data_IF_381416959480
#
_entry.id   IF_381416959480
#
_cell.length_a   1.000
_cell.length_b   1.000
_cell.length_c   1.000
_cell.angle_alpha   90.00
_cell.angle_beta   90.00
_cell.angle_gamma   90.00
#
_symmetry.space_group_name_H-M   'P 1'
#
loop_
_entity.id
_entity.type
_entity.pdbx_description
1 polymer ?
#
# COMPACT_ATOMS: atom_id res chain seq x y z
N UNK A 1 26.43 -9.44 12.38
CA UNK A 1 26.36 -7.87 12.00
C UNK A 1 25.51 -7.36 13.37
N UNK A 2 25.19 -6.59 13.76
CA UNK A 2 24.37 -5.57 14.62
C UNK A 2 23.42 -4.79 13.27
N UNK A 3 22.35 -5.07 13.68
CA UNK A 3 21.13 -4.67 12.67
C UNK A 3 21.08 -3.38 13.58
N UNK A 4 21.75 -2.27 12.92
CA UNK A 4 21.49 -0.47 13.54
C UNK A 4 20.25 -0.68 13.39
N UNK A 5 18.89 -0.99 14.37
CA UNK A 5 17.62 -0.48 14.63
C UNK A 5 17.61 1.45 14.36
N UNK A 6 17.95 1.71 13.49
CA UNK A 6 17.31 3.12 12.75
C UNK A 6 16.05 3.12 13.35
N UNK A 7 15.91 3.63 14.44
CA UNK A 7 14.26 3.95 15.14
C UNK A 7 13.63 5.20 14.20
N UNK A 8 12.04 4.71 14.06
CA UNK A 8 11.27 5.75 13.01
C UNK A 8 11.43 7.06 13.96
N UNK A 9 11.87 8.60 13.02
CA UNK A 9 12.07 9.49 13.60
C UNK A 9 11.13 10.28 14.05
N UNK A 10 11.09 11.19 14.48
CA UNK A 10 9.95 12.02 15.30
C UNK A 10 10.14 13.30 15.14
N UNK A 11 8.64 13.85 14.73
CA UNK A 11 9.03 15.64 14.30
C UNK A 11 7.93 16.13 15.67
N UNK A 12 9.15 17.14 15.66
CA UNK A 12 8.20 18.25 16.75
C UNK A 12 7.22 19.47 16.30
N UNK A 13 6.14 19.58 16.17
CA UNK A 13 4.69 20.73 15.72
C UNK A 13 4.85 21.75 16.93
N UNK A 14 4.90 22.91 16.93
CA UNK A 14 4.78 23.68 17.78
C UNK A 14 3.02 24.40 17.31
N UNK A 15 2.33 24.12 18.06
CA UNK A 15 0.87 24.65 18.04
C UNK A 15 0.57 25.60 18.96
N UNK A 16 -0.38 26.47 18.67
CA UNK A 16 -1.08 27.43 19.73
C UNK A 16 -1.10 27.09 21.44
N UNK A 17 -1.66 25.17 21.37
CA UNK A 17 -1.65 24.61 22.68
C UNK A 17 -0.61 23.91 22.87
N UNK A 18 0.47 24.37 22.82
CA UNK A 18 1.91 23.85 22.82
C UNK A 18 2.17 22.47 21.85
N UNK A 19 3.51 22.03 22.03
CA UNK A 19 4.20 21.33 21.45
C UNK A 19 3.62 19.99 21.26
N UNK A 20 3.51 19.50 20.13
CA UNK A 20 2.81 18.11 19.69
C UNK A 20 4.40 17.27 19.16
N UNK A 21 4.11 15.68 19.18
CA UNK A 21 5.18 15.40 18.96
C UNK A 21 4.44 14.03 18.18
N UNK A 22 4.56 13.60 16.43
CA UNK A 22 5.01 12.75 15.96
C UNK A 22 5.58 11.90 15.28
N UNK A 23 5.50 10.53 15.16
CA UNK A 23 6.66 9.99 14.26
C UNK A 23 5.98 10.47 12.69
N UNK A 24 7.37 10.16 12.14
CA UNK A 24 7.27 10.51 10.69
C UNK A 24 6.33 10.11 9.79
N UNK A 25 5.65 8.56 9.85
CA UNK A 25 4.38 8.25 9.55
C UNK A 25 3.23 8.62 9.55
N UNK A 26 2.34 9.56 10.93
CA UNK A 26 1.65 9.59 11.52
C UNK A 26 1.85 11.39 11.07
N UNK A 27 2.67 11.90 11.07
CA UNK A 27 2.51 12.97 10.19
C UNK A 27 2.79 13.96 8.80
N UNK A 28 2.87 12.09 7.86
CA UNK A 28 2.88 12.14 6.85
C UNK A 28 1.57 12.25 6.61
N UNK A 29 0.66 11.24 7.25
CA UNK A 29 -0.49 10.78 7.37
C UNK A 29 -1.42 12.22 7.24
N UNK A 30 -1.26 13.04 8.16
CA UNK A 30 -1.75 14.19 7.85
C UNK A 30 -1.75 15.30 7.01
N UNK A 31 -0.71 14.86 6.49
CA UNK A 31 -0.90 15.63 4.53
C UNK A 31 -1.31 14.64 3.59
N UNK A 32 -2.22 13.78 4.02
CA UNK A 32 -2.79 12.28 3.53
C UNK A 32 -1.92 11.88 2.68
N UNK A 33 -0.57 11.35 2.92
CA UNK A 33 0.05 10.61 2.00
C UNK A 33 0.41 9.20 3.21
N UNK A 34 0.10 8.41 2.17
CA UNK A 34 0.06 6.79 2.78
C UNK A 34 1.28 6.09 2.22
N UNK A 35 1.83 5.56 2.44
CA UNK A 35 3.10 4.42 1.76
C UNK A 35 3.06 3.23 2.12
N UNK A 36 3.59 2.43 1.18
CA UNK A 36 3.70 1.21 1.06
C UNK A 36 4.71 0.82 0.64
N UNK A 37 5.91 0.89 1.58
CA UNK A 37 7.17 0.38 2.09
C UNK A 37 7.96 -1.13 1.80
N UNK A 38 7.02 -2.19 1.67
CA UNK A 38 7.16 -3.37 2.33
C UNK A 38 6.68 -4.42 1.16
N UNK A 39 6.56 -5.74 1.26
CA UNK A 39 5.79 -6.86 0.76
C UNK A 39 4.07 -6.78 1.08
N UNK A 40 3.32 -7.22 0.69
CA UNK A 40 2.11 -6.99 0.59
C UNK A 40 1.91 -8.20 1.60
N UNK A 41 1.11 -8.07 2.73
CA UNK A 41 0.86 -8.49 3.49
C UNK A 41 -0.97 -8.69 4.36
N UNK A 42 -1.24 -9.31 4.90
CA UNK A 42 -2.49 -8.99 5.82
C UNK A 42 -2.16 -8.01 6.66
N UNK A 43 -1.32 -7.87 7.28
CA UNK A 43 -0.94 -7.07 8.61
C UNK A 43 -1.01 -5.36 7.80
N UNK A 44 0.06 -5.57 7.13
CA UNK A 44 0.15 -4.52 6.05
C UNK A 44 -1.25 -3.78 5.26
N UNK A 45 -2.15 -4.46 4.38
CA UNK A 45 -3.19 -4.40 3.97
C UNK A 45 -4.25 -3.91 4.88
N UNK A 46 -4.37 -4.67 6.24
CA UNK A 46 -5.62 -3.91 7.12
C UNK A 46 -4.98 -2.36 7.52
N UNK A 47 -3.61 -2.14 7.97
CA UNK A 47 -3.18 -0.82 8.23
C UNK A 47 -2.83 0.06 7.10
N UNK A 48 -2.98 -0.42 5.85
CA UNK A 48 -2.87 0.44 4.54
C UNK A 48 -5.14 1.05 4.56
N UNK A 49 -5.64 0.02 4.27
CA UNK A 49 -7.28 0.12 4.92
C UNK A 49 -7.28 0.53 6.04
N UNK A 50 -7.34 1.11 6.91
CA UNK A 50 -7.24 1.71 8.19
C UNK A 50 -6.94 3.23 7.88
N UNK A 51 -6.10 3.46 7.21
CA UNK A 51 -5.16 4.98 7.05
C UNK A 51 -6.02 5.38 5.69
N UNK A 52 -6.35 4.97 4.54
CA UNK A 52 -7.56 4.72 3.61
C UNK A 52 -8.90 5.47 4.05
N UNK A 53 -9.65 4.42 5.02
CA UNK A 53 -10.98 5.32 5.52
C UNK A 53 -10.76 5.78 6.81
N UNK A 54 -9.75 6.31 7.41
CA UNK A 54 -9.50 7.73 7.88
C UNK A 54 -9.62 8.42 7.45
N UNK A 55 -8.43 8.46 6.10
CA UNK A 55 -8.15 10.28 5.55
C UNK A 55 -9.81 9.91 4.62
N UNK A 56 -10.40 9.59 4.36
CA UNK A 56 -12.25 9.66 3.74
C UNK A 56 -12.58 10.20 5.05
N UNK A 57 -12.87 9.62 6.47
CA UNK A 57 -13.57 10.44 7.15
C UNK A 57 -13.22 11.88 7.33
N UNK A 58 -11.85 12.28 7.49
CA UNK A 58 -11.53 13.75 7.97
C UNK A 58 -11.82 14.52 6.73
N UNK A 59 -11.81 13.89 5.48
CA UNK A 59 -12.31 14.68 4.38
C UNK A 59 -12.30 14.01 2.70
N UNK A 60 -13.66 13.82 2.89
CA UNK A 60 -13.64 12.81 1.25
C UNK A 60 -13.80 13.75 0.27
N UNK A 61 -13.22 14.99 0.04
CA UNK A 61 -13.70 15.97 -0.72
C UNK A 61 -11.70 16.08 -1.89
N UNK A 62 -11.02 15.76 -0.72
CA UNK A 62 -9.20 15.98 -1.01
C UNK A 62 -9.00 14.39 -1.46
N UNK A 63 -7.92 14.38 -2.41
CA UNK A 63 -7.14 13.60 -2.86
C UNK A 63 -6.32 12.54 -1.92
N UNK A 64 -5.81 11.30 -2.12
CA UNK A 64 -4.57 10.66 -1.21
C UNK A 64 -3.82 10.48 -2.05
N UNK A 65 -2.74 11.03 -1.18
CA UNK A 65 -1.29 10.35 -2.26
C UNK A 65 -0.58 9.10 -1.81
N UNK A 66 -0.90 7.82 -2.53
CA UNK A 66 -0.16 6.67 -2.12
C UNK A 66 1.04 6.38 -3.14
N UNK A 67 1.87 6.35 -1.85
CA UNK A 67 2.86 6.05 -2.77
C UNK A 67 3.98 4.63 -2.34
N UNK A 68 4.51 4.28 -3.71
CA UNK A 68 4.61 2.90 -3.53
C UNK A 68 5.75 2.14 -3.41
N UNK A 69 6.64 1.10 -3.18
CA UNK A 69 7.78 0.59 -3.12
C UNK A 69 7.62 -0.61 -2.48
N UNK A 70 7.19 -1.42 -3.05
CA UNK A 70 6.95 -2.62 -3.29
C UNK A 70 6.80 -3.46 -4.08
N UNK A 71 7.46 -4.94 -3.32
CA UNK A 71 7.72 -6.24 -4.48
C UNK A 71 6.61 -6.77 -4.86
N UNK A 72 5.46 -6.09 -4.38
CA UNK A 72 4.18 -7.09 -4.66
C UNK A 72 4.18 -8.34 -2.94
N UNK A 73 3.10 -9.27 -3.17
CA UNK A 73 2.92 -9.89 -1.67
C UNK A 73 1.49 -10.62 -2.17
N UNK A 74 0.59 -10.87 -0.89
CA UNK A 74 -0.31 -11.76 -1.50
C UNK A 74 -1.40 -10.99 -2.04
N UNK A 75 -2.04 -11.72 -2.55
CA UNK A 75 -3.18 -11.43 -3.94
C UNK A 75 -4.26 -10.88 -3.39
N UNK A 76 -4.94 -11.74 -2.14
CA UNK A 76 -6.05 -11.53 -1.62
C UNK A 76 -6.02 -10.27 -0.75
N UNK A 77 -4.52 -10.13 -0.16
CA UNK A 77 -4.78 -8.69 1.05
C UNK A 77 -4.22 -7.84 0.06
N UNK A 78 -3.73 -7.37 -1.20
CA UNK A 78 -3.58 -6.52 -2.39
C UNK A 78 -4.57 -6.03 -2.92
N UNK A 79 -6.00 -7.16 -3.23
CA UNK A 79 -7.41 -6.86 -3.53
C UNK A 79 -7.95 -6.15 -2.88
N UNK A 80 -7.48 -6.72 -1.80
CA UNK A 80 -8.45 -5.52 -0.32
C UNK A 80 -7.90 -4.28 -0.13
N UNK A 81 -6.74 -4.11 -0.37
CA UNK A 81 -6.63 -2.58 -0.49
C UNK A 81 -6.54 -2.10 -1.85
N UNK A 82 -6.97 -2.40 -3.05
CA UNK A 82 -7.47 -2.38 -4.48
C UNK A 82 -8.95 -1.52 -4.12
N UNK A 83 -9.57 -2.73 -3.70
CA UNK A 83 -11.39 -2.56 -3.49
C UNK A 83 -11.39 -0.88 -2.96
N UNK A 84 -10.70 -1.27 -1.48
CA UNK A 84 -10.80 0.10 -0.69
C UNK A 84 -10.63 1.24 -1.45
N UNK A 85 -9.39 1.37 -2.33
CA UNK A 85 -8.98 2.52 -3.36
C UNK A 85 -10.02 2.80 -4.42
N UNK A 86 -10.99 1.41 -4.66
CA UNK A 86 -11.69 2.13 -5.66
C UNK A 86 -13.40 2.53 -4.74
N UNK A 87 -13.43 1.78 -3.54
CA UNK A 87 -14.55 2.06 -2.71
C UNK A 87 -15.18 3.55 -1.99
N UNK A 88 -13.83 3.99 -1.59
CA UNK A 88 -13.76 5.46 -1.09
C UNK A 88 -14.00 6.46 -1.99
N UNK A 89 -14.65 7.84 -1.66
CA UNK A 89 -14.99 8.40 -2.12
C UNK A 89 -13.56 9.98 -2.63
N UNK A 90 -12.26 9.75 -1.81
CA UNK A 90 -11.70 10.15 -2.03
C UNK A 90 -10.40 9.92 -3.39
N UNK A 91 -10.41 10.64 -4.62
CA UNK A 91 -9.15 10.53 -5.73
C UNK A 91 -7.92 9.45 -4.74
N UNK A 92 -7.64 8.62 -5.17
CA UNK A 92 -6.27 7.98 -4.82
C UNK A 92 -4.89 8.48 -6.13
N UNK A 93 -4.25 9.11 -5.65
CA UNK A 93 -2.99 9.38 -6.73
C UNK A 93 -2.22 8.78 -6.38
N UNK A 94 -1.56 7.74 -7.36
CA UNK A 94 -0.71 6.47 -7.00
C UNK A 94 0.90 6.92 -7.36
N UNK A 95 2.14 6.88 -6.70
CA UNK A 95 3.45 7.31 -7.22
C UNK A 95 4.02 6.10 -7.06
N UNK A 96 4.61 5.64 -7.83
CA UNK A 96 6.08 4.53 -7.69
C UNK A 96 7.05 5.24 -7.70
N UNK A 97 7.83 4.58 -6.47
CA UNK A 97 9.75 5.31 -5.68
C UNK A 97 9.96 3.73 -6.21
N UNK A 98 11.22 3.68 -6.81
CA UNK A 98 11.96 2.69 -6.99
C UNK A 98 11.43 1.59 -7.17
N UNK A 99 10.62 0.70 -7.11
CA UNK A 99 9.57 -0.23 -7.86
C UNK A 99 8.06 -0.39 -7.13
N UNK A 100 7.44 -0.98 -8.30
CA UNK A 100 5.94 -1.23 -7.73
C UNK A 100 5.94 -2.69 -8.99
N UNK A 101 5.92 -3.87 -8.38
CA UNK A 101 5.96 -5.14 -8.95
C UNK A 101 4.98 -6.06 -8.27
N UNK A 102 4.63 -7.16 -9.40
CA UNK A 102 3.40 -8.38 -8.63
C UNK A 102 2.30 -7.00 -8.67
N UNK A 103 1.49 -7.76 -7.23
CA UNK A 103 0.39 -6.78 -6.72
C UNK A 103 0.96 -5.27 -6.40
N UNK A 104 2.32 -4.48 -6.31
CA UNK A 104 2.47 -3.23 -6.30
C UNK A 104 1.82 -2.94 -7.60
N UNK A 105 2.01 -3.33 -8.66
CA UNK A 105 2.04 -3.02 -10.21
C UNK A 105 0.68 -2.79 -10.41
N UNK A 106 -0.55 -3.71 -9.86
CA UNK A 106 -1.43 -3.98 -9.96
C UNK A 106 -2.23 -2.41 -9.00
N UNK A 107 -2.08 -2.23 -7.42
CA UNK A 107 -2.32 -1.27 -6.79
C UNK A 107 -1.68 -0.16 -7.22
N UNK A 108 -0.64 0.08 -7.67
CA UNK A 108 -0.25 1.71 -9.04
C UNK A 108 -1.43 1.62 -9.86
N UNK A 109 -1.58 0.92 -10.36
CA UNK A 109 -3.07 0.86 -11.65
C UNK A 109 -3.83 0.78 -11.35
N UNK A 110 -4.41 0.84 -9.56
CA UNK A 110 -5.76 1.07 -9.56
C UNK A 110 -5.88 2.31 -8.64
N UNK A 111 -4.68 3.50 -8.72
CA UNK A 111 -5.04 4.81 -8.52
C UNK A 111 -5.91 5.83 -10.01
N UNK A 112 -6.22 6.75 -9.56
CA UNK A 112 -7.44 7.36 -10.29
C UNK A 112 -6.62 7.56 -11.84
N UNK A 113 -7.46 7.39 -12.83
CA UNK A 113 -7.18 8.12 -13.98
C UNK A 113 -6.48 9.51 -14.30
N UNK A 114 -5.31 9.74 -14.60
CA UNK A 114 -4.41 11.20 -14.31
C UNK A 114 -3.57 11.24 -13.09
N UNK A 115 -3.75 10.23 -12.41
CA UNK A 115 -2.83 10.55 -11.36
C UNK A 115 -2.49 9.51 -10.77
N UNK A 116 -1.84 8.79 -11.54
CA UNK A 116 -0.44 7.53 -11.69
C UNK A 116 0.63 7.74 -12.00
N UNK A 117 1.63 8.46 -11.27
CA UNK A 117 3.10 8.36 -11.66
C UNK A 117 3.72 7.65 -11.48
N UNK A 118 4.99 7.67 -11.53
CA UNK A 118 5.97 7.01 -11.66
C UNK A 118 7.75 7.82 -11.97
N UNK A 119 8.54 7.89 -10.69
CA UNK A 119 9.74 8.12 -10.87
C UNK A 119 10.64 8.21 -12.23
N UNK A 120 11.68 8.71 -12.56
CA UNK A 120 12.23 8.85 -13.49
C UNK A 120 13.25 7.28 -13.21
N UNK A 121 13.28 6.85 -12.25
CA UNK A 121 14.27 5.26 -12.14
C UNK A 121 13.56 4.19 -11.49
N UNK A 122 12.36 4.76 -11.27
CA UNK A 122 11.15 3.30 -10.59
C UNK A 122 11.29 2.31 -11.79
N UNK A 123 10.67 1.16 -11.25
CA UNK A 123 10.46 0.08 -11.95
C UNK A 123 9.14 -0.32 -11.98
N UNK A 124 8.44 -0.61 -13.07
CA UNK A 124 7.00 -1.49 -12.40
C UNK A 124 7.31 -2.67 -13.44
N UNK A 125 6.99 -4.06 -12.17
CA UNK A 125 6.86 -5.07 -13.22
C UNK A 125 5.84 -5.96 -12.98
N UNK A 126 5.09 -6.38 -14.19
CA UNK A 126 3.81 -7.71 -14.04
C UNK A 126 4.32 -8.93 -14.43
N UNK A 127 4.08 -10.06 -13.96
CA UNK A 127 3.75 -11.04 -13.96
C UNK A 127 2.91 -12.09 -13.52
N UNK A 128 3.17 -13.02 -14.02
CA UNK A 128 2.14 -14.16 -13.91
C UNK A 128 1.78 -14.25 -12.27
N UNK A 129 0.47 -15.00 -11.95
CA UNK A 129 0.36 -15.32 -10.51
C UNK A 129 1.21 -16.33 -10.02
N UNK A 130 2.04 -16.44 -8.76
CA UNK A 130 2.94 -17.17 -8.81
C UNK A 130 2.68 -17.61 -7.36
N UNK A 131 3.07 -19.13 -6.84
CA UNK A 131 3.15 -19.64 -5.47
C UNK A 131 2.82 -21.07 -5.71
N UNK A 132 2.93 -21.91 -4.29
CA UNK A 132 3.12 -23.15 -3.91
C UNK A 132 1.65 -23.68 -3.35
N UNK A 133 1.37 -24.73 -3.52
CA UNK A 133 0.36 -25.44 -2.70
C UNK A 133 1.39 -26.94 -2.25
N UNK A 134 0.53 -27.05 -0.66
CA UNK A 134 1.15 -28.52 -0.28
C UNK A 134 -0.11 -28.93 0.47
N UNK A 135 0.14 -30.01 0.70
CA UNK A 135 -0.93 -30.94 1.26
C UNK A 135 -1.46 -32.14 0.46
N UNK A 136 -3.13 -32.55 0.33
CA UNK A 136 -3.40 -33.69 -0.51
C UNK A 136 -3.79 -33.08 -2.05
N UNK A 137 -3.34 -34.15 -2.87
CA UNK A 137 -3.95 -33.82 -4.31
C UNK A 137 -4.95 -33.13 -4.31
N UNK A 138 -6.19 -33.47 -3.70
CA UNK A 138 -6.74 -32.57 -3.57
C UNK A 138 -7.15 -30.89 -3.23
N UNK A 139 -6.29 -30.94 -2.28
CA UNK A 139 -5.67 -29.64 -1.84
C UNK A 139 -5.08 -28.48 -2.88
N UNK A 140 -4.16 -29.11 -3.44
CA UNK A 140 -2.99 -28.87 -4.73
C UNK A 140 -4.06 -28.29 -5.89
N UNK A 141 -4.89 -29.20 -5.63
CA UNK A 141 -6.36 -28.68 -7.03
C UNK A 141 -6.88 -28.19 -6.91
N UNK A 142 -7.28 -27.92 -5.63
CA UNK A 142 -8.26 -26.55 -5.09
C UNK A 142 -7.27 -25.14 -5.13
N UNK A 143 -6.29 -25.53 -4.73
CA UNK A 143 -5.25 -24.12 -4.96
C UNK A 143 -4.51 -23.93 -6.37
N UNK A 144 -4.25 -24.38 -6.90
CA UNK A 144 -4.50 -24.10 -8.56
C UNK A 144 -5.52 -23.47 -9.19
N UNK A 145 -6.86 -24.25 -9.03
CA UNK A 145 -8.28 -23.56 -9.55
C UNK A 145 -8.23 -22.09 -8.52
N UNK A 146 -7.99 -21.87 -7.56
CA UNK A 146 -7.70 -20.70 -6.93
C UNK A 146 -7.26 -19.95 -8.01
N UNK A 147 -5.76 -19.80 -7.61
CA UNK A 147 -4.80 -19.18 -8.81
C UNK A 147 -5.05 -18.87 -10.10
N UNK A 148 -5.71 -19.84 -10.23
CA UNK A 148 -6.48 -19.57 -12.13
C UNK A 148 -7.52 -18.49 -12.16
N UNK A 149 -7.96 -17.86 -10.58
CA UNK A 149 -8.88 -17.20 -11.01
C UNK A 149 -8.66 -15.31 -11.16
N UNK A 150 -7.18 -15.40 -10.94
CA UNK A 150 -6.53 -14.24 -10.85
C UNK A 150 -5.21 -13.61 -11.91
#
# INVERSE_FOLDING_TARGET
>A
MNEVNVGVPFVIEQTARGERSYDIWSRLLKYRIVFLGTPVDDYVANLLIAQLLFLEKEDPDKDIDFYIHSPGGSVSAGLAIYDTMQMIKPDVATICVGQAASMGAVLLAGGKKGKRLALKNSRVMIHQVSGGAQGTVADMKIAIAEADKY
#
